data_IF_706349984100
#
_entry.id   IF_706349984100
#
_cell.length_a   1.000
_cell.length_b   1.000
_cell.length_c   1.000
_cell.angle_alpha   90.00
_cell.angle_beta   90.00
_cell.angle_gamma   90.00
#
_symmetry.space_group_name_H-M   'P 1'
#
loop_
_entity.id
_entity.type
_entity.pdbx_description
1 polymer ?
#
# COMPACT_ATOMS: atom_id res chain seq x y z
N UNK A 1 -8.52 -14.31 1.70
CA UNK A 1 -7.70 -12.96 1.65
C UNK A 1 -7.63 -12.70 0.75
N UNK A 2 -7.69 -11.32 0.34
CA UNK A 2 -6.97 -10.39 -1.21
C UNK A 2 -6.64 -9.84 -0.97
N UNK A 3 -5.25 -8.82 -1.50
CA UNK A 3 -4.62 -7.86 -1.43
C UNK A 3 -5.34 -7.03 -2.21
N UNK A 4 -5.11 -5.76 -1.71
CA UNK A 4 -5.59 -4.63 -2.68
C UNK A 4 -4.91 -3.29 -2.00
N UNK A 5 -4.94 -2.34 -3.24
CA UNK A 5 -3.93 -1.50 -3.03
C UNK A 5 -5.14 -0.25 -2.97
N UNK A 6 -5.26 0.43 -1.92
CA UNK A 6 -5.78 1.30 -1.65
C UNK A 6 -4.73 2.66 -1.75
N UNK A 7 -5.70 4.10 -2.70
CA UNK A 7 -4.96 5.08 -2.97
C UNK A 7 -5.32 6.38 -2.52
N UNK A 8 -4.41 7.32 -1.61
CA UNK A 8 -5.09 8.19 -1.25
C UNK A 8 -5.68 9.76 -2.30
N UNK A 9 -6.92 9.86 -1.78
CA UNK A 9 -7.53 10.67 -3.02
C UNK A 9 -7.21 12.21 -2.58
N UNK A 10 -6.54 12.25 -1.30
CA UNK A 10 -6.86 13.79 -0.61
C UNK A 10 -5.21 14.61 -1.39
N UNK A 11 -4.94 15.53 -1.74
CA UNK A 11 -4.13 16.10 -2.26
C UNK A 11 -3.16 16.38 -1.37
N UNK A 12 -1.41 16.54 -2.00
CA UNK A 12 -0.69 16.37 -1.09
C UNK A 12 -0.46 17.87 -0.37
N UNK A 13 -0.05 17.96 0.84
CA UNK A 13 0.19 18.94 1.17
C UNK A 13 1.13 20.13 1.29
N UNK A 14 2.08 19.14 0.54
CA UNK A 14 3.53 19.13 0.66
C UNK A 14 3.97 19.56 -1.33
N UNK A 15 4.72 19.84 -1.73
CA UNK A 15 5.57 20.01 -3.04
C UNK A 15 6.21 18.93 -3.45
N UNK A 16 5.87 17.63 -3.89
CA UNK A 16 6.06 16.64 -4.47
C UNK A 16 5.46 15.81 -5.78
N UNK A 17 6.33 15.52 -6.30
CA UNK A 17 6.16 14.86 -7.46
C UNK A 17 4.81 13.92 -7.22
N UNK A 18 3.83 13.92 -7.78
CA UNK A 18 2.69 13.45 -7.73
C UNK A 18 1.32 14.08 -6.81
N UNK A 19 1.71 15.66 -6.81
CA UNK A 19 0.51 16.46 -6.30
C UNK A 19 -0.57 15.95 -6.85
N UNK A 20 -0.29 16.21 -8.54
CA UNK A 20 -1.46 16.43 -9.33
C UNK A 20 -1.99 14.88 -10.71
N UNK A 21 -0.94 13.87 -10.49
CA UNK A 21 -0.67 12.71 -10.96
C UNK A 21 -0.76 11.21 -9.84
N UNK A 22 -1.79 10.98 -10.18
CA UNK A 22 -2.16 10.09 -9.36
C UNK A 22 -1.95 8.52 -9.14
N UNK A 23 -0.90 8.27 -10.78
CA UNK A 23 -0.16 7.50 -10.48
C UNK A 23 1.22 6.77 -9.93
N UNK A 24 1.53 8.12 -9.65
CA UNK A 24 2.80 8.04 -8.54
C UNK A 24 2.69 7.95 -7.19
N UNK A 25 1.29 8.46 -6.77
CA UNK A 25 0.65 8.23 -5.27
C UNK A 25 1.14 6.89 -4.56
N UNK A 26 2.29 7.05 -3.99
CA UNK A 26 2.18 5.92 -3.18
C UNK A 26 1.17 4.91 -2.29
N UNK A 27 0.33 3.70 -3.04
CA UNK A 27 -0.55 2.97 -2.96
C UNK A 27 -0.58 1.97 -1.33
N UNK A 28 -1.32 2.15 -0.37
CA UNK A 28 -1.56 1.42 0.84
C UNK A 28 -1.90 -0.15 0.19
N UNK A 29 -0.76 -0.67 0.65
CA UNK A 29 -1.13 -2.51 0.02
C UNK A 29 -2.13 -3.00 1.50
N UNK A 30 -3.19 -3.20 1.57
CA UNK A 30 -3.64 -4.15 2.20
C UNK A 30 -4.72 -5.74 2.28
N UNK A 31 -4.04 -6.07 3.27
CA UNK A 31 -4.68 -7.54 3.33
C UNK A 31 -6.63 -7.37 3.55
N UNK A 32 -7.38 -7.96 2.87
CA UNK A 32 -9.02 -7.88 3.17
C UNK A 32 -9.91 -8.43 2.52
N UNK A 33 -11.07 -8.77 3.23
CA UNK A 33 -11.40 -10.20 2.40
C UNK A 33 -12.93 -9.00 1.49
N UNK A 34 -13.04 -8.03 1.06
CA UNK A 34 -13.78 -7.40 0.48
C UNK A 34 -13.04 -6.12 0.13
N UNK A 35 -13.41 -5.02 -1.02
CA UNK A 35 -13.01 -3.47 -0.78
C UNK A 35 -13.24 -2.54 -0.19
N UNK A 36 -14.84 -3.16 0.50
CA UNK A 36 -15.25 -2.30 1.58
C UNK A 36 -14.42 -2.36 3.40
N UNK A 37 -13.76 -3.87 3.25
CA UNK A 37 -12.98 -4.03 4.46
C UNK A 37 -11.49 -3.19 4.11
N UNK A 38 -11.02 -2.81 3.10
CA UNK A 38 -9.96 -2.57 2.78
C UNK A 38 -10.13 -0.67 3.19
N UNK A 39 -11.36 -0.32 2.58
CA UNK A 39 -11.59 0.76 2.64
C UNK A 39 -11.80 1.56 4.06
N UNK A 40 -12.19 0.42 4.63
CA UNK A 40 -12.50 0.55 6.31
C UNK A 40 -11.48 1.01 6.55
N UNK A 41 -10.17 0.13 6.82
CA UNK A 41 -9.04 -0.46 7.14
C UNK A 41 -8.58 1.25 6.80
N UNK A 42 -8.48 1.80 5.60
CA UNK A 42 -7.84 3.10 5.49
C UNK A 42 -8.64 4.27 6.05
N UNK A 43 -9.80 4.14 6.12
CA UNK A 43 -10.56 5.30 6.75
C UNK A 43 -10.36 4.97 8.63
N UNK A 44 -9.99 4.21 8.68
CA UNK A 44 -9.34 3.92 10.92
C UNK A 44 -8.18 4.60 10.50
N UNK A 45 -7.07 4.40 9.45
CA UNK A 45 -6.05 4.65 9.47
C UNK A 45 -5.13 6.51 9.18
N UNK A 46 -6.30 6.67 8.27
CA UNK A 46 -6.56 8.24 7.85
C UNK A 46 -7.74 8.68 8.22
N UNK A 47 -8.32 9.01 8.68
CA UNK A 47 -10.25 9.27 9.61
C UNK A 47 -9.94 11.05 8.93
N UNK A 48 -9.03 11.65 8.88
CA UNK A 48 -9.12 12.93 8.20
C UNK A 48 -8.92 13.25 6.50
N UNK A 49 -9.01 12.20 5.95
CA UNK A 49 -9.39 11.98 4.87
C UNK A 49 -10.67 11.61 4.16
N UNK A 50 -10.62 10.54 5.14
CA UNK A 50 -12.51 10.00 4.57
C UNK A 50 -13.30 10.59 3.59
N UNK A 51 -13.15 12.19 4.03
CA UNK A 51 -13.63 13.34 3.09
C UNK A 51 -13.38 13.37 1.63
N UNK A 52 -11.96 13.13 1.46
CA UNK A 52 -11.61 12.95 0.18
C UNK A 52 -12.03 11.45 -0.51
N UNK A 53 -11.72 10.76 0.60
CA UNK A 53 -12.15 9.01 -0.03
C UNK A 53 -10.79 8.44 -0.26
N UNK A 54 -10.83 7.18 -0.49
CA UNK A 54 -9.75 6.52 -1.22
C UNK A 54 -10.07 5.47 -2.17
N UNK A 55 -9.26 5.52 -3.42
CA UNK A 55 -9.22 4.28 -4.36
C UNK A 55 -8.96 3.25 -3.80
N UNK A 56 -9.56 2.31 -3.99
CA UNK A 56 -9.37 0.60 -3.51
C UNK A 56 -9.27 -0.16 -5.01
N UNK A 57 -8.13 -1.20 -5.52
CA UNK A 57 -8.22 -1.88 -6.48
C UNK A 57 -7.44 -3.20 -5.93
N UNK A 58 -8.25 -4.20 -6.10
CA UNK A 58 -7.91 -5.57 -6.43
C UNK A 58 -6.88 -5.79 -6.99
N UNK A 59 -5.50 -6.09 -5.57
CA UNK A 59 -4.34 -6.09 -6.51
C UNK A 59 -3.93 -7.81 -6.67
N UNK A 60 -4.16 -8.00 -7.54
CA UNK A 60 -3.08 -9.76 -8.35
C UNK A 60 -1.73 -9.02 -8.22
N UNK A 61 -1.43 -8.92 -7.20
CA UNK A 61 0.16 -9.35 -7.47
C UNK A 61 1.26 -10.34 -8.50
N UNK A 62 1.35 -9.66 -9.41
CA UNK A 62 2.18 -10.53 -10.66
C UNK A 62 3.43 -11.26 -9.79
N UNK A 63 3.66 -12.80 -9.85
CA UNK A 63 4.35 -13.60 -8.62
C UNK A 63 5.58 -12.67 -8.63
N UNK A 64 5.32 -12.10 -7.10
CA UNK A 64 6.51 -11.87 -6.24
C UNK A 64 6.95 -13.25 -5.35
N UNK A 65 8.48 -13.18 -5.88
CA UNK A 65 9.48 -14.45 -5.14
C UNK A 65 9.48 -13.93 -3.73
N UNK A 66 8.65 -13.87 -2.70
CA UNK A 66 9.66 -12.85 -1.35
C UNK A 66 10.73 -14.30 -1.13
N UNK A 67 12.08 -13.56 -1.61
CA UNK A 67 12.97 -14.53 -1.04
C UNK A 67 13.67 -13.77 0.57
N UNK A 68 13.35 -15.15 1.44
CA UNK A 68 13.75 -14.93 2.46
C UNK A 68 15.11 -15.17 2.65
N UNK A 69 15.92 -13.84 2.78
CA UNK A 69 17.53 -13.65 3.00
C UNK A 69 17.83 -13.72 4.42
N UNK A 70 18.37 -14.97 4.36
CA UNK A 70 19.13 -14.96 6.03
C UNK A 70 19.86 -14.26 6.26
N UNK A 71 20.21 -14.06 7.51
CA UNK A 71 21.71 -13.21 7.70
C UNK A 71 22.11 -13.69 8.79
N UNK A 72 23.62 -13.73 8.67
CA UNK A 72 24.19 -13.88 9.53
C UNK A 72 24.59 -12.68 11.03
N UNK A 73 25.25 -12.68 12.07
CA UNK A 73 24.99 -12.27 13.29
C UNK A 73 26.18 -11.57 13.09
N UNK A 74 26.85 -10.89 11.49
CA UNK A 74 27.70 -9.53 11.17
C UNK A 74 26.57 -9.24 10.05
N UNK A 75 25.93 -9.43 9.57
CA UNK A 75 25.01 -8.72 8.40
C UNK A 75 25.24 -9.88 7.24
N UNK A 76 26.08 -10.71 6.75
CA UNK A 76 26.66 -11.38 5.97
C UNK A 76 25.58 -12.07 5.35
N UNK A 77 24.93 -12.51 4.26
CA UNK A 77 24.23 -13.00 3.23
C UNK A 77 23.94 -14.69 3.67
N UNK A 78 23.57 -15.43 4.06
CA UNK A 78 24.02 -16.93 4.29
C UNK A 78 23.32 -17.53 3.16
N UNK A 79 24.00 -18.25 2.04
CA UNK A 79 23.15 -18.60 0.95
C UNK A 79 23.10 -19.86 0.90
N UNK A 80 22.37 -20.42 1.07
CA UNK A 80 22.54 -22.64 1.11
C UNK A 80 22.81 -22.78 -0.33
#
# INVERSE_FOLDING_TARGET
MREYRCTRNALYQHDCAGGDDIRERQGHYIHANSEEEAWQIMAMRYPTETTAGFTVEEWEGGDVQVIEIKRDKNGNIIEE
#
